data_IF_751842483809
#
_entry.id   IF_751842483809
#
_cell.length_a   1.000
_cell.length_b   1.000
_cell.length_c   1.000
_cell.angle_alpha   90.00
_cell.angle_beta   90.00
_cell.angle_gamma   90.00
#
_symmetry.space_group_name_H-M   'P 1'
#
loop_
_entity.id
_entity.type
_entity.pdbx_description
1 polymer ?
#
# COMPACT_ATOMS: atom_id res chain seq x y z
N UNK A 1 7.48 16.36 -11.16
CA UNK A 1 7.71 15.51 -10.58
C UNK A 1 7.36 15.24 -9.17
N UNK A 2 8.16 15.81 -8.13
CA UNK A 2 7.42 15.76 -7.07
C UNK A 2 6.44 15.19 -6.71
N UNK A 3 4.93 16.31 -7.17
CA UNK A 3 3.63 16.37 -7.29
C UNK A 3 3.02 14.98 -7.06
N UNK A 4 3.52 14.32 -8.26
CA UNK A 4 2.84 12.48 -8.81
C UNK A 4 3.89 11.88 -8.22
N UNK A 5 5.13 12.16 -7.59
CA UNK A 5 5.39 10.85 -6.37
C UNK A 5 4.69 11.20 -5.05
N UNK A 6 3.99 12.25 -4.63
CA UNK A 6 3.65 12.23 -3.25
C UNK A 6 1.96 11.72 -4.15
N UNK A 7 1.00 11.37 -4.94
CA UNK A 7 0.31 11.17 -5.39
C UNK A 7 -0.34 9.62 -5.06
N UNK A 8 1.54 9.49 -5.74
CA UNK A 8 1.40 8.02 -5.93
C UNK A 8 1.59 7.31 -4.69
N UNK A 9 2.19 7.80 -3.92
CA UNK A 9 2.54 7.27 -2.55
C UNK A 9 1.64 7.26 -1.48
N UNK A 10 0.61 8.24 -1.52
CA UNK A 10 -0.21 8.72 -0.84
C UNK A 10 -1.78 7.31 -1.61
N UNK A 11 -1.63 6.94 -3.31
CA UNK A 11 -2.65 6.01 -3.19
C UNK A 11 -2.28 4.89 -3.07
N UNK A 12 -0.74 4.31 -3.14
CA UNK A 12 -0.27 2.77 -2.43
C UNK A 12 -0.70 2.59 -1.52
N UNK A 13 -0.20 3.90 -0.44
CA UNK A 13 -0.84 3.61 1.03
C UNK A 13 -2.29 3.02 1.48
N UNK A 14 -3.18 4.17 0.84
CA UNK A 14 -4.89 4.13 0.83
C UNK A 14 -5.19 3.05 0.16
N UNK A 15 -4.70 2.48 -0.64
CA UNK A 15 -5.37 1.23 -1.35
C UNK A 15 -4.17 0.17 -0.67
N UNK A 16 -2.87 0.11 -0.28
CA UNK A 16 -2.56 -0.65 0.92
C UNK A 16 -3.16 -0.62 2.09
N UNK A 17 -3.73 -0.19 2.45
CA UNK A 17 -4.76 0.12 4.07
C UNK A 17 -5.93 -0.45 3.84
N UNK A 18 -6.66 -0.49 2.64
CA UNK A 18 -8.07 -0.87 2.48
C UNK A 18 -7.43 -2.25 2.04
N UNK A 19 -6.91 -2.85 1.32
CA UNK A 19 -6.29 -4.34 1.12
C UNK A 19 -6.23 -5.14 2.43
N UNK A 20 -5.15 -4.67 3.55
CA UNK A 20 -5.23 -5.09 4.82
C UNK A 20 -6.48 -5.26 5.41
N UNK A 21 -7.06 -4.78 5.44
CA UNK A 21 -8.72 -4.52 6.09
C UNK A 21 -9.57 -5.70 5.60
N UNK A 22 -9.20 -5.73 3.87
CA UNK A 22 -9.86 -7.09 3.16
C UNK A 22 -9.77 -8.09 3.55
N UNK A 23 -7.96 -8.41 3.92
CA UNK A 23 -7.67 -9.31 4.41
C UNK A 23 -7.98 -10.03 5.81
N UNK A 24 -8.37 -8.83 6.52
CA UNK A 24 -8.06 -9.28 7.60
C UNK A 24 -9.67 -9.90 7.69
N UNK A 25 -10.41 -9.55 7.17
CA UNK A 25 -12.27 -10.07 6.97
C UNK A 25 -11.49 -11.27 6.29
N UNK A 26 -11.74 -11.28 5.29
CA UNK A 26 -11.18 -12.78 4.66
C UNK A 26 -10.63 -13.76 5.07
N UNK A 27 -9.66 -13.47 6.10
CA UNK A 27 -8.95 -14.73 6.99
C UNK A 27 -9.90 -14.78 8.36
N UNK A 28 -11.21 -13.99 8.53
CA UNK A 28 -12.23 -13.92 9.37
C UNK A 28 -11.56 -13.67 11.21
N UNK A 29 -10.51 -12.39 10.47
CA UNK A 29 -10.38 -11.82 11.95
C UNK A 29 -10.89 -10.29 11.75
N UNK A 30 -10.25 -9.61 12.91
CA UNK A 30 -10.38 -7.97 13.04
C UNK A 30 -9.24 -7.32 13.17
N UNK A 31 -8.99 -6.31 12.73
CA UNK A 31 -7.89 -5.60 12.59
C UNK A 31 -7.69 -5.06 14.01
N UNK A 32 -8.37 -5.34 14.84
CA UNK A 32 -8.07 -5.16 16.64
C UNK A 32 -7.27 -6.36 17.03
N UNK A 33 -7.71 -7.68 16.52
CA UNK A 33 -7.28 -9.11 16.30
C UNK A 33 -5.93 -9.37 15.80
N UNK A 34 -6.06 -9.05 14.80
CA UNK A 34 -4.51 -9.24 13.82
C UNK A 34 -3.80 -8.20 14.37
N UNK A 35 -3.61 -7.62 15.12
CA UNK A 35 -3.16 -6.65 15.80
C UNK A 35 -2.34 -5.11 15.16
N UNK A 36 -1.92 -4.23 15.77
CA UNK A 36 -2.00 -2.49 15.22
C UNK A 36 0.31 -3.06 14.26
N UNK A 37 0.74 -3.57 15.09
CA UNK A 37 2.31 -4.27 14.16
C UNK A 37 1.88 -5.18 12.90
N UNK A 38 1.22 -6.22 13.19
CA UNK A 38 0.92 -6.83 11.54
C UNK A 38 0.09 -6.13 10.82
N UNK A 39 -1.11 -5.30 10.75
CA UNK A 39 -1.88 -3.91 10.02
C UNK A 39 -0.98 -3.07 9.13
N UNK A 40 0.40 -2.72 9.81
CA UNK A 40 1.62 -1.75 9.83
C UNK A 40 2.40 -2.75 8.58
N UNK A 41 3.27 -3.18 9.28
CA UNK A 41 4.00 -4.14 8.29
C UNK A 41 3.16 -5.04 6.60
N UNK A 42 2.00 -4.76 6.83
CA UNK A 42 1.19 -6.00 5.66
C UNK A 42 0.76 -4.83 4.88
N UNK A 43 0.25 -3.50 5.54
CA UNK A 43 0.08 -2.32 4.79
C UNK A 43 0.92 -2.05 4.18
N UNK A 44 2.19 -1.85 4.99
CA UNK A 44 3.44 -1.21 4.12
C UNK A 44 3.87 -2.07 2.89
N UNK A 45 4.14 -3.44 2.93
CA UNK A 45 4.49 -4.09 2.07
C UNK A 45 3.71 -4.10 1.12
N UNK A 46 2.08 -4.04 1.21
CA UNK A 46 1.14 -3.93 -0.10
C UNK A 46 1.47 -2.46 -1.03
N UNK A 47 1.28 -1.31 0.21
CA UNK A 47 1.86 -0.17 -0.31
C UNK A 47 3.24 0.12 -1.17
N UNK A 48 4.09 -1.00 -0.82
CA UNK A 48 5.48 -0.58 -1.64
C UNK A 48 4.89 -1.36 -3.09
N UNK A 49 4.92 -2.93 -2.77
CA UNK A 49 4.31 -3.39 -4.16
C UNK A 49 3.11 -2.56 -5.32
N UNK A 50 2.62 -1.93 -4.55
CA UNK A 50 1.52 -0.84 -5.21
C UNK A 50 2.04 -0.08 -5.64
N UNK A 51 3.10 0.64 -5.30
CA UNK A 51 3.84 1.36 -5.30
C UNK A 51 5.05 1.82 -6.85
N UNK A 52 5.32 0.39 -6.78
CA UNK A 52 6.37 -0.28 -7.64
C UNK A 52 5.42 -0.31 -9.27
N UNK A 53 4.46 -1.00 -9.00
CA UNK A 53 3.48 -1.24 -10.39
C UNK A 53 2.94 -0.05 -10.63
N UNK A 54 2.65 0.78 -9.97
CA UNK A 54 1.87 2.38 -10.02
C UNK A 54 2.97 3.21 -10.69
N UNK A 55 4.05 2.96 -10.39
CA UNK A 55 5.03 3.74 -11.03
C UNK A 55 5.40 3.84 -12.99
N UNK A 56 5.18 2.42 -12.79
CA UNK A 56 4.90 1.97 -14.31
C UNK A 56 4.12 2.65 -15.23
N UNK A 57 2.97 3.00 -14.34
CA UNK A 57 1.73 3.51 -15.54
C UNK A 57 2.08 5.42 -15.07
N UNK A 58 2.06 5.71 -13.98
CA UNK A 58 2.73 7.37 -13.47
C UNK A 58 3.73 8.37 -14.05
N UNK A 59 4.41 6.81 -14.36
CA UNK A 59 5.92 7.81 -15.20
C UNK A 59 6.62 8.96 -13.97
N UNK A 60 6.16 8.46 -12.63
CA UNK A 60 6.71 8.81 -11.66
C UNK A 60 8.23 8.53 -11.37
N UNK A 61 8.93 7.93 -12.08
CA UNK A 61 10.05 7.75 -12.27
C UNK A 61 10.70 7.24 -10.88
N UNK A 62 10.57 6.67 -9.98
CA UNK A 62 10.97 6.39 -8.71
C UNK A 62 11.74 4.89 -9.13
N UNK A 63 11.41 4.45 -10.10
CA UNK A 63 12.62 2.80 -10.50
C UNK A 63 13.26 3.84 -11.36
N UNK A 64 14.72 2.76 -11.55
CA UNK A 64 15.38 3.72 -12.44
C UNK A 64 15.04 3.02 -13.75
N UNK A 65 15.39 3.16 -14.91
CA UNK A 65 15.30 2.74 -16.15
C UNK A 65 15.50 1.51 -16.54
#
# INVERSE_FOLDING_TARGET
>A
MLVKRLILAAISIAVGFGLTILITMLIGTTPAEYGAIYMIFTTLSLAVALGIWLDKFMGTNILPK
#
